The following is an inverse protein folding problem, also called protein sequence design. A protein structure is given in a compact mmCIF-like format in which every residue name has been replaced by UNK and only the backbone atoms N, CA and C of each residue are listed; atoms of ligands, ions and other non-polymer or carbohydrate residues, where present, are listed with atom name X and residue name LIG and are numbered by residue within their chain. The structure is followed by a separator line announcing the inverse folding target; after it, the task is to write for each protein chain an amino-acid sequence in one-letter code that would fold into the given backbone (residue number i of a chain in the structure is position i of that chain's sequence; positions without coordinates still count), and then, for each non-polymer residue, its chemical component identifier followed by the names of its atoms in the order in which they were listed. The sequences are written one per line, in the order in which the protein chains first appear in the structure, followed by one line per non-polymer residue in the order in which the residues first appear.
data_IF_533255555313
#
_entry.id   IF_533255555313
#
_cell.length_a   1.000
_cell.length_b   1.000
_cell.length_c   1.000
_cell.angle_alpha   90.00
_cell.angle_beta   90.00
_cell.angle_gamma   90.00
#
_symmetry.space_group_name_H-M   'P 1'
#
loop_
_entity.id
_entity.type
_entity.pdbx_description
1 polymer ?
#
# COMPACT_ATOMS: atom_id res chain seq x y z
N UNK A 1 -17.16 12.20 13.82
CA UNK A 1 -15.22 12.43 13.46
C UNK A 1 -15.59 11.02 11.97
N UNK A 2 -15.96 9.81 12.26
CA UNK A 2 -15.94 8.36 11.79
C UNK A 2 -16.33 9.06 10.39
N UNK A 3 -17.84 9.54 10.19
CA UNK A 3 -18.25 10.10 8.76
C UNK A 3 -16.84 10.54 8.36
N UNK A 4 -16.42 11.35 8.58
CA UNK A 4 -15.37 12.47 7.79
C UNK A 4 -14.07 12.06 7.45
N UNK A 5 -13.53 10.74 8.45
CA UNK A 5 -12.82 9.72 7.91
C UNK A 5 -13.08 8.96 6.67
N UNK A 6 -14.44 8.61 7.01
CA UNK A 6 -14.84 7.52 5.41
C UNK A 6 -14.40 8.33 4.00
N UNK A 7 -15.58 9.74 4.55
CA UNK A 7 -15.41 10.44 3.11
C UNK A 7 -13.79 10.52 2.58
N UNK A 8 -12.50 11.03 3.55
CA UNK A 8 -11.28 11.51 3.15
C UNK A 8 -11.08 9.96 2.53
N UNK A 9 -11.15 8.81 2.98
CA UNK A 9 -10.55 7.55 3.07
C UNK A 9 -11.18 6.90 1.10
N UNK A 10 -12.07 7.28 1.05
CA UNK A 10 -13.12 7.61 -0.04
C UNK A 10 -13.01 8.24 -1.04
N UNK A 11 -12.68 9.72 -0.48
CA UNK A 11 -11.84 10.61 -1.69
C UNK A 11 -10.36 10.10 -1.99
N UNK A 12 -9.61 9.59 -1.02
CA UNK A 12 -7.99 10.04 -1.81
C UNK A 12 -8.02 8.20 -2.32
N UNK A 13 -9.10 7.23 -2.47
CA UNK A 13 -9.59 6.20 -3.39
C UNK A 13 -9.98 6.42 -4.42
N UNK A 14 -10.97 7.34 -4.67
CA UNK A 14 -11.04 8.18 -6.34
C UNK A 14 -10.28 8.94 -6.83
N UNK A 15 -9.34 9.53 -6.09
CA UNK A 15 -8.20 10.21 -6.89
C UNK A 15 -7.28 9.52 -6.96
N UNK A 16 -7.18 8.11 -6.86
CA UNK A 16 -5.92 7.21 -7.31
C UNK A 16 -6.75 6.38 -8.26
N UNK A 17 -7.52 5.84 -8.16
CA UNK A 17 -8.45 4.57 -8.89
C UNK A 17 -8.74 4.70 -10.67
N UNK A 18 -8.12 3.81 -11.35
CA UNK A 18 -8.69 4.58 -12.79
C UNK A 18 -9.83 4.64 -12.92
N UNK A 19 -10.06 5.44 -14.35
CA UNK A 19 -11.48 6.04 -15.02
C UNK A 19 -12.17 4.99 -16.05
N UNK A 20 -11.57 4.32 -16.00
CA UNK A 20 -12.08 2.83 -16.68
C UNK A 20 -11.56 1.41 -16.15
N UNK A 21 -12.72 0.40 -16.26
CA UNK A 21 -11.98 -1.15 -16.10
C UNK A 21 -13.32 -1.37 -14.70
N UNK A 22 -12.22 -2.11 -13.45
CA UNK A 22 -12.68 -2.73 -12.84
C UNK A 22 -12.18 -2.41 -11.50
N UNK A 23 -12.09 -0.92 -11.24
CA UNK A 23 -11.30 -0.78 -9.79
C UNK A 23 -11.35 -1.63 -8.75
N UNK A 24 -10.15 -2.23 -8.34
CA UNK A 24 -10.09 -2.88 -7.02
C UNK A 24 -9.49 -2.20 -6.01
N UNK A 25 -10.15 -2.12 -4.70
CA UNK A 25 -9.83 -1.48 -3.46
C UNK A 25 -9.82 -2.28 -2.23
N UNK A 26 -8.35 -2.40 -1.91
CA UNK A 26 -7.81 -3.22 -1.05
C UNK A 26 -7.97 -2.22 0.94
N UNK A 27 -8.48 -2.89 1.95
CA UNK A 27 -8.92 -1.98 3.09
C UNK A 27 -7.48 -2.36 3.69
N UNK A 28 -6.45 -2.22 4.35
CA UNK A 28 -5.03 -2.43 5.05
C UNK A 28 -5.17 -1.79 6.31
N UNK A 29 -4.62 -2.63 6.91
CA UNK A 29 -4.64 -1.45 8.93
C UNK A 29 -5.41 -2.20 9.92
N UNK A 30 -4.91 -1.36 10.92
CA UNK A 30 -5.68 -2.31 12.16
C UNK A 30 -7.14 -1.38 12.53
N UNK A 31 -7.13 -0.07 11.62
CA UNK A 31 -8.44 1.05 12.05
C UNK A 31 -9.45 0.27 11.60
N UNK A 32 -9.52 -0.85 10.34
CA UNK A 32 -10.82 -1.58 9.85
C UNK A 32 -11.54 -2.29 10.74
N UNK A 33 -10.80 -3.02 11.96
CA UNK A 33 -11.29 -3.67 13.19
C UNK A 33 -12.15 -3.04 13.62
N UNK A 34 -12.45 -1.60 13.59
CA UNK A 34 -13.69 -0.90 14.11
C UNK A 34 -15.04 -1.57 13.74
N UNK A 35 -14.89 -2.25 12.97
CA UNK A 35 -16.36 -2.38 12.34
C UNK A 35 -17.32 -1.60 11.73
N UNK A 36 -18.44 -2.36 11.53
CA UNK A 36 -19.86 -1.10 10.82
C UNK A 36 -19.88 -0.20 11.60
N UNK A 37 -18.98 0.61 12.40
CA UNK A 37 -18.92 2.18 12.87
C UNK A 37 -18.12 2.75 12.27
N UNK A 38 -17.02 2.55 10.94
CA UNK A 38 -16.27 2.66 10.23
C UNK A 38 -16.61 2.49 8.85
N UNK A 39 -16.92 0.95 8.83
CA UNK A 39 -17.09 0.21 7.42
C UNK A 39 -18.46 0.80 6.44
N UNK A 40 -19.37 1.09 7.44
CA UNK A 40 -20.95 1.17 7.10
C UNK A 40 -20.62 2.52 6.19
N UNK A 41 -20.28 3.66 7.11
CA UNK A 41 -20.05 4.78 6.04
C UNK A 41 -19.19 4.66 4.95
N UNK A 42 -17.26 3.98 5.37
CA UNK A 42 -16.66 3.83 4.34
C UNK A 42 -17.17 2.83 2.75
N UNK A 43 -18.46 2.08 3.07
CA UNK A 43 -19.18 1.14 1.94
C UNK A 43 -20.00 2.54 1.18
N UNK A 44 -20.92 3.27 1.92
CA UNK A 44 -22.10 4.18 1.28
C UNK A 44 -20.66 5.34 0.62
N UNK A 45 -19.74 5.82 1.02
CA UNK A 45 -18.68 7.10 0.45
C UNK A 45 -18.15 6.07 -0.57
N UNK A 46 -17.77 4.80 -0.68
CA UNK A 46 -17.23 4.47 -2.22
C UNK A 46 -18.39 3.78 -2.94
N UNK A 47 -19.04 3.96 -2.53
CA UNK A 47 -20.25 3.44 -3.37
C UNK A 47 -20.66 4.47 -4.17
N UNK A 48 -20.77 5.73 -3.56
CA UNK A 48 -20.88 7.17 -3.70
C UNK A 48 -19.91 7.39 -5.45
N UNK A 49 -18.65 7.55 -4.73
CA UNK A 49 -17.80 7.63 -5.38
C UNK A 49 -16.97 7.06 -6.41
N UNK A 50 -17.06 5.65 -6.26
CA UNK A 50 -16.47 4.89 -7.25
C UNK A 50 -17.35 3.84 -7.75
N UNK A 51 -18.55 3.78 -8.30
CA UNK A 51 -18.90 3.08 -9.05
C UNK A 51 -18.57 1.76 -9.03
N UNK A 52 -18.71 0.65 -9.39
CA UNK A 52 -18.38 -0.35 -9.83
C UNK A 52 -16.50 -1.03 -9.42
N UNK A 53 -16.25 0.15 -8.13
CA UNK A 53 -15.51 -1.01 -7.62
C UNK A 53 -15.46 -1.91 -6.72
N UNK A 54 -15.11 -2.95 -6.50
CA UNK A 54 -14.97 -4.30 -5.83
C UNK A 54 -13.50 -3.93 -4.70
N UNK A 55 -14.53 -4.36 -3.63
CA UNK A 55 -13.86 -4.16 -2.46
C UNK A 55 -13.63 -5.92 -2.38
N UNK A 56 -11.18 -5.75 -2.41
CA UNK A 56 -10.63 -6.93 -1.97
C UNK A 56 -10.20 -7.34 -0.49
N UNK A 57 -10.01 -8.82 -0.50
CA UNK A 57 -9.00 -8.75 0.93
C UNK A 57 -8.04 -8.24 0.67
N UNK A 58 -6.68 -7.78 1.03
CA UNK A 58 -5.32 -7.38 1.01
C UNK A 58 -4.64 -8.65 0.80
N UNK A 59 -3.38 -9.23 0.52
CA UNK A 59 -2.89 -10.59 0.26
C UNK A 59 -1.70 -10.26 2.03
N UNK A 60 -1.84 -11.19 2.29
CA UNK A 60 -1.25 -11.30 3.65
C UNK A 60 -1.20 -9.98 4.44
N UNK A 61 -0.16 -9.85 5.56
CA UNK A 61 0.07 -9.00 6.26
C UNK A 61 0.95 -8.06 5.98
N UNK A 62 1.14 -7.16 6.89
CA UNK A 62 2.47 -6.17 6.72
C UNK A 62 3.90 -6.87 7.08
N UNK A 63 3.92 -7.92 7.81
CA UNK A 63 5.06 -8.69 8.32
C UNK A 63 5.66 -9.57 6.66
N UNK A 64 4.33 -10.31 6.40
CA UNK A 64 4.41 -10.47 5.28
C UNK A 64 4.93 -9.97 4.22
N UNK A 65 4.53 -9.15 3.60
CA UNK A 65 5.12 -7.88 2.92
C UNK A 65 6.87 -7.99 3.17
N UNK A 66 7.26 -7.24 4.34
CA UNK A 66 8.56 -7.24 4.57
C UNK A 66 9.21 -8.66 4.38
N UNK A 67 8.87 -9.28 4.79
CA UNK A 67 9.37 -10.87 4.42
C UNK A 67 10.02 -11.01 2.88
N UNK A 68 8.89 -11.09 2.14
CA UNK A 68 9.13 -11.02 0.30
C UNK A 68 9.93 -9.94 0.10
N UNK A 69 10.20 -8.60 0.39
CA UNK A 69 10.83 -7.66 0.18
C UNK A 69 12.34 -8.10 0.94
N UNK A 70 12.92 -8.63 1.75
CA UNK A 70 13.89 -8.71 2.08
C UNK A 70 14.34 -10.25 1.41
N UNK A 71 13.31 -11.22 1.03
CA UNK A 71 13.85 -12.40 0.57
C UNK A 71 14.17 -11.67 -1.32
N UNK A 72 13.55 -11.06 -1.74
CA UNK A 72 13.93 -10.50 -3.28
C UNK A 72 15.29 -9.88 -2.95
N UNK A 73 15.27 -8.71 -1.97
CA UNK A 73 16.82 -8.04 -1.76
C UNK A 73 17.89 -8.91 -2.01
N UNK A 74 17.74 -10.15 -0.69
CA UNK A 74 18.81 -11.00 -0.81
C UNK A 74 19.16 -12.34 -2.17
N UNK A 75 18.14 -12.19 -2.97
CA UNK A 75 18.18 -13.07 -3.88
C UNK A 75 18.49 -11.73 -5.34
N UNK A 76 18.50 -10.79 -5.25
CA UNK A 76 18.74 -9.36 -5.89
C UNK A 76 17.57 -9.56 -7.07
N UNK A 77 16.75 -9.80 -6.57
CA UNK A 77 15.56 -10.02 -7.49
C UNK A 77 14.03 -9.14 -7.29
N UNK A 78 14.97 -7.70 -6.62
CA UNK A 78 13.69 -6.75 -5.65
C UNK A 78 14.15 -5.89 -6.97
N UNK A 79 12.43 -5.67 -7.85
CA UNK A 79 12.23 -4.98 -8.77
C UNK A 79 11.72 -3.42 -8.01
N UNK A 80 11.66 -3.17 -6.96
CA UNK A 80 10.82 -1.70 -7.04
C UNK A 80 11.59 -0.45 -7.18
N UNK A 81 11.66 0.45 -7.73
CA UNK A 81 12.66 1.48 -8.20
C UNK A 81 13.14 2.18 -7.03
N UNK A 82 14.22 1.94 -6.57
CA UNK A 82 15.17 2.89 -5.79
C UNK A 82 15.12 4.36 -6.19
N UNK A 83 14.69 5.19 -4.95
CA UNK A 83 14.79 6.98 -4.81
C UNK A 83 15.15 7.58 -3.85
N UNK A 84 16.36 8.26 -4.50
CA UNK A 84 17.44 8.71 -3.46
C UNK A 84 17.48 9.54 -2.16
N UNK A 85 15.36 10.16 -2.43
CA UNK A 85 15.01 10.22 -1.00
C UNK A 85 14.45 9.13 0.18
N UNK A 86 14.47 8.12 -0.35
CA UNK A 86 14.04 7.15 0.73
C UNK A 86 15.25 6.55 1.83
N UNK A 87 14.48 6.40 3.13
CA UNK A 87 15.03 5.99 4.30
C UNK A 87 16.28 4.98 3.75
N UNK A 88 17.23 5.33 4.52
CA UNK A 88 18.41 3.97 4.22
C UNK A 88 19.23 3.96 5.55
N UNK A 89 19.03 2.37 5.73
CA UNK A 89 19.54 2.42 7.50
C UNK A 89 21.03 1.92 7.07
N UNK A 90 22.10 2.36 7.33
CA UNK A 90 23.83 2.26 7.04
C UNK A 90 24.04 1.41 8.76
N UNK A 91 25.12 0.63 8.61
CA UNK A 91 25.71 -0.22 9.17
C UNK A 91 26.79 1.11 9.95
N UNK A 92 27.19 0.26 10.87
CA UNK A 92 28.26 1.75 11.84
C UNK A 92 29.99 1.59 11.18
N UNK A 93 30.04 1.23 9.95
CA UNK A 93 30.99 1.16 8.84
C UNK A 93 30.68 1.86 7.74
N UNK A 94 29.80 2.19 7.71
CA UNK A 94 28.64 3.23 6.47
C UNK A 94 29.21 2.24 5.04
N UNK A 95 29.26 0.88 5.39
CA UNK A 95 28.72 0.33 4.25
C UNK A 95 27.41 0.17 3.53
N UNK A 96 27.20 0.73 2.36
CA UNK A 96 25.56 0.68 2.19
C UNK A 96 25.56 -0.75 1.40
N UNK A 97 24.96 -1.62 2.23
CA UNK A 97 24.71 -3.16 2.22
C UNK A 97 23.91 -3.08 1.00
N UNK A 98 23.27 -2.46 0.40
CA UNK A 98 22.38 -2.30 -0.73
C UNK A 98 23.52 -1.90 -2.30
N UNK A 99 24.72 -1.67 -2.44
CA UNK A 99 25.63 -1.07 -3.45
C UNK A 99 25.75 -2.14 -4.49
N UNK A 100 25.43 -3.85 -4.37
CA UNK A 100 25.57 -4.77 -5.36
C UNK A 100 24.76 -4.53 -6.56
N UNK A 101 23.96 -3.79 -6.74
CA UNK A 101 22.82 -4.08 -8.00
C UNK A 101 23.33 -3.52 -9.07
N UNK A 102 24.38 -1.99 -8.79
CA UNK A 102 24.15 -0.91 -10.16
C UNK A 102 25.30 -1.24 -10.90
N UNK A 103 25.52 -2.09 -11.54
CA UNK A 103 25.71 -2.62 -12.80
C UNK A 103 25.10 -3.49 -13.87
N UNK A 104 24.34 -2.53 -15.05
CA UNK A 104 24.00 -3.19 -15.92
C UNK A 104 24.15 -1.93 -17.28
N UNK A 105 25.38 -1.85 -17.59
CA UNK A 105 25.54 -1.13 -18.73
C UNK A 105 24.24 -1.86 -20.11
#
# INVERSE_FOLDING_TARGET
MLRAAARHMAGSAAAVCPASGEPVVGLTGGLFRMGAVLLGPLDEELAERLPGARRIMAEGDPLHGAVRIAEDLTAGSFTLPGDEKMLCVTGPAGEDVTRAADVRT
#
